data_IF_373927508463
#
_entry.id   IF_373927508463
#
_cell.length_a   1.000
_cell.length_b   1.000
_cell.length_c   1.000
_cell.angle_alpha   90.00
_cell.angle_beta   90.00
_cell.angle_gamma   90.00
#
_symmetry.space_group_name_H-M   'P 1'
#
loop_
_entity.id
_entity.type
_entity.pdbx_description
1 polymer ?
#
# COMPACT_ATOMS: atom_id res chain seq x y z
N UNK A 1 15.37 -16.34 -4.16
CA UNK A 1 15.01 -15.23 -4.50
C UNK A 1 13.35 -15.02 -4.23
N UNK A 2 12.85 -14.24 -3.96
CA UNK A 2 11.54 -13.92 -3.64
C UNK A 2 11.03 -12.97 -4.68
N UNK A 3 9.73 -13.22 -5.33
CA UNK A 3 8.91 -12.20 -6.44
C UNK A 3 7.92 -11.77 -6.13
N UNK A 4 8.02 -10.34 -5.64
CA UNK A 4 6.74 -9.81 -4.94
C UNK A 4 6.31 -9.02 -6.22
N UNK A 5 4.91 -8.79 -6.18
CA UNK A 5 4.16 -7.96 -7.13
C UNK A 5 3.61 -6.44 -6.14
N UNK A 6 3.58 -5.43 -6.35
CA UNK A 6 3.32 -4.49 -5.11
C UNK A 6 1.73 -3.83 -6.11
N UNK A 7 1.02 -3.12 -5.81
CA UNK A 7 -0.27 -2.55 -6.42
C UNK A 7 -0.67 -1.90 -5.19
N UNK A 8 -1.91 -0.30 -5.70
CA UNK A 8 -1.85 0.64 -4.94
C UNK A 8 -3.47 0.84 -5.77
N UNK A 9 -4.30 1.75 -4.31
CA UNK A 9 -5.44 2.57 -5.15
C UNK A 9 -6.38 2.12 -6.35
N UNK A 10 -7.04 0.85 -6.12
CA UNK A 10 -7.33 -0.07 -7.09
C UNK A 10 -8.62 0.67 -7.22
N UNK A 11 -9.28 0.88 -5.98
CA UNK A 11 -11.27 1.65 -6.26
C UNK A 11 -11.53 1.14 -7.38
N UNK A 12 -11.76 -0.23 -7.20
CA UNK A 12 -12.12 -1.45 -7.97
C UNK A 12 -11.95 -1.80 -9.20
N UNK A 13 -10.87 -1.59 -9.59
CA UNK A 13 -10.07 -1.83 -10.35
C UNK A 13 -9.27 -3.18 -9.74
N UNK A 14 -9.33 -4.70 -10.65
CA UNK A 14 -8.52 -5.52 -10.44
C UNK A 14 -8.11 -6.08 -11.65
N UNK A 15 -6.57 -5.39 -11.12
CA UNK A 15 -5.52 -5.94 -12.63
C UNK A 15 -4.93 -6.79 -12.71
N UNK A 16 -4.71 -7.74 -14.06
CA UNK A 16 -4.06 -8.70 -14.04
C UNK A 16 -2.74 -8.87 -13.28
N UNK A 17 -2.70 -9.47 -12.77
CA UNK A 17 -0.93 -10.33 -11.80
C UNK A 17 -0.42 -10.81 -12.47
N UNK A 18 1.46 -10.67 -13.22
CA UNK A 18 1.75 -11.53 -13.33
C UNK A 18 2.42 -13.01 -12.28
N UNK A 19 2.54 -13.87 -11.88
CA UNK A 19 3.15 -14.89 -11.72
C UNK A 19 4.29 -14.08 -10.83
N UNK A 20 3.95 -14.31 -9.55
CA UNK A 20 4.98 -14.10 -8.25
C UNK A 20 4.39 -14.44 -6.73
N UNK A 21 5.26 -14.44 -5.95
CA UNK A 21 5.45 -15.20 -4.86
C UNK A 21 4.55 -14.55 -3.49
N UNK A 22 5.05 -13.12 -3.58
CA UNK A 22 4.17 -12.46 -2.60
C UNK A 22 3.08 -11.19 -3.34
N UNK A 23 1.82 -11.06 -2.73
CA UNK A 23 1.28 -9.59 -3.86
C UNK A 23 1.41 -8.63 -2.77
N UNK A 24 1.54 -7.45 -2.41
CA UNK A 24 1.49 -6.58 -2.14
C UNK A 24 0.25 -5.20 -2.16
N UNK A 25 -0.53 -5.12 -1.69
CA UNK A 25 -1.39 -4.38 -1.85
C UNK A 25 -1.75 -3.16 -0.75
N UNK A 26 -1.56 -1.68 -1.41
CA UNK A 26 -1.14 -1.01 0.00
C UNK A 26 -2.34 0.53 -0.17
N UNK A 27 -3.57 -0.03 -0.11
CA UNK A 27 -4.59 0.17 0.05
C UNK A 27 -5.66 0.78 -1.21
N UNK A 28 -6.84 1.58 -0.58
CA UNK A 28 -7.81 2.10 -1.48
C UNK A 28 -8.62 1.17 -2.39
N UNK A 29 -8.85 0.10 -2.00
CA UNK A 29 -9.17 -1.12 -2.68
C UNK A 29 -10.64 -0.75 -3.02
N UNK A 30 -11.72 -0.20 -1.91
CA UNK A 30 -13.34 -0.24 -2.65
C UNK A 30 -13.76 0.56 -3.43
N UNK A 31 -14.36 0.48 -4.31
CA UNK A 31 -15.03 1.46 -5.30
C UNK A 31 -15.14 2.97 -5.03
N UNK A 32 -15.66 3.88 -5.69
CA UNK A 32 -15.30 5.11 -5.56
C UNK A 32 -17.03 5.77 -5.04
N UNK A 33 -17.52 4.76 -6.04
CA UNK A 33 -19.34 4.83 -6.11
C UNK A 33 -20.02 4.00 -4.99
N UNK A 34 -19.73 3.39 -4.23
CA UNK A 34 -20.20 2.62 -3.23
C UNK A 34 -18.84 2.33 -1.74
N UNK A 35 -17.99 3.12 -1.69
CA UNK A 35 -17.64 3.21 -0.41
C UNK A 35 -18.08 4.07 0.52
N UNK A 36 -18.88 4.87 0.53
CA UNK A 36 -20.05 5.24 1.70
C UNK A 36 -20.56 4.84 1.76
N UNK A 37 -21.53 3.30 1.30
CA UNK A 37 -22.18 2.46 1.77
C UNK A 37 -21.78 1.00 1.88
N UNK A 38 -22.42 0.82 3.04
CA UNK A 38 -21.43 -0.33 4.30
C UNK A 38 -22.24 -1.51 3.18
N UNK A 39 -23.21 -2.31 2.96
CA UNK A 39 -23.66 -3.53 2.16
C UNK A 39 -23.19 -3.39 0.84
N UNK A 40 -22.83 -2.02 0.36
CA UNK A 40 -22.78 -2.70 -1.14
C UNK A 40 -20.98 -2.74 -0.88
N UNK A 41 -20.36 -2.13 -0.20
CA UNK A 41 -18.81 -2.48 -0.16
C UNK A 41 -18.36 -3.72 0.48
N UNK A 42 -19.10 -4.19 1.91
CA UNK A 42 -19.45 -5.54 1.79
C UNK A 42 -19.67 -6.75 1.16
N UNK A 43 -20.41 -6.38 0.27
CA UNK A 43 -20.83 -7.34 -0.51
C UNK A 43 -19.83 -7.86 -1.91
N UNK A 44 -19.60 -6.03 -2.53
CA UNK A 44 -18.00 -5.98 -3.29
C UNK A 44 -17.15 -6.87 -3.01
N UNK A 45 -16.77 -6.85 -1.37
CA UNK A 45 -15.30 -7.26 -0.89
C UNK A 45 -15.74 -8.89 -1.26
N UNK A 46 -16.98 -9.08 -0.96
CA UNK A 46 -16.75 -10.76 -0.52
C UNK A 46 -17.38 -11.40 -1.88
N UNK A 47 -17.82 -10.84 -2.96
CA UNK A 47 -18.32 -11.35 -4.50
C UNK A 47 -17.37 -10.87 -5.32
N UNK A 48 -16.45 -9.73 -5.32
CA UNK A 48 -15.67 -9.25 -6.39
C UNK A 48 -14.27 -9.25 -5.54
N UNK A 49 -13.89 -8.65 -5.40
CA UNK A 49 -12.68 -8.55 -4.59
C UNK A 49 -12.18 -9.63 -4.43
N UNK A 50 -12.66 -10.53 -3.23
CA UNK A 50 -11.97 -11.86 -2.39
C UNK A 50 -11.79 -12.96 -3.82
N UNK A 51 -12.87 -12.92 -4.04
CA UNK A 51 -12.79 -14.20 -5.51
C UNK A 51 -11.55 -13.74 -6.67
N UNK A 52 -11.08 -12.49 -7.12
CA UNK A 52 -9.63 -12.15 -7.18
C UNK A 52 -8.81 -12.23 -6.99
N UNK A 53 -8.77 -11.73 -5.75
CA UNK A 53 -7.60 -12.41 -4.57
C UNK A 53 -6.90 -14.33 -4.60
N UNK A 54 -8.29 -14.64 -4.78
CA UNK A 54 -8.14 -15.65 -4.68
C UNK A 54 -7.52 -16.97 -6.11
N UNK A 55 -8.20 -16.07 -7.06
CA UNK A 55 -7.31 -15.93 -8.32
C UNK A 55 -5.61 -15.85 -8.56
N UNK A 56 -5.42 -15.16 -7.86
CA UNK A 56 -3.98 -14.47 -8.42
C UNK A 56 -2.65 -15.46 -8.31
N UNK A 57 -2.06 -15.02 -9.01
CA UNK A 57 -1.06 -16.26 -9.67
C UNK A 57 0.10 -16.24 -8.29
N UNK A 58 0.23 -15.82 -7.17
CA UNK A 58 0.87 -15.96 -6.05
C UNK A 58 0.54 -16.86 -4.73
N UNK A 59 1.49 -16.73 -3.60
CA UNK A 59 1.04 -17.75 -2.64
C UNK A 59 0.10 -17.04 -1.99
N UNK A 60 1.32 -16.14 -1.28
CA UNK A 60 0.30 -15.15 -0.27
C UNK A 60 0.15 -13.65 -0.79
N UNK A 61 -1.07 -12.93 -0.22
CA UNK A 61 -1.38 -11.51 -0.27
C UNK A 61 -1.40 -10.57 0.96
N UNK A 62 -0.48 -9.52 0.71
CA UNK A 62 -0.75 -8.89 2.33
C UNK A 62 -1.12 -7.32 1.56
N UNK A 63 -1.92 -6.86 2.50
CA UNK A 63 -3.20 -5.56 2.32
C UNK A 63 -2.84 -4.81 3.60
N UNK A 64 -2.95 -3.78 3.36
CA UNK A 64 -3.04 -2.62 4.06
C UNK A 64 -4.29 -2.04 3.28
N UNK A 65 -5.19 -1.23 3.94
CA UNK A 65 -6.34 -0.41 3.85
C UNK A 65 -5.89 1.03 3.12
N UNK A 66 -6.62 1.96 2.90
CA UNK A 66 -7.03 3.35 2.07
C UNK A 66 -7.64 4.12 2.81
N UNK A 67 -7.46 5.20 3.31
CA UNK A 67 -8.34 6.20 3.09
C UNK A 67 -10.14 6.21 2.58
N UNK A 68 -10.23 5.88 1.55
CA UNK A 68 -11.50 5.56 1.09
C UNK A 68 -12.00 3.89 1.57
N UNK A 69 -11.57 3.33 2.24
CA UNK A 69 -11.53 1.96 2.88
C UNK A 69 -12.44 2.35 4.00
N UNK A 70 -13.48 3.19 4.11
CA UNK A 70 -14.39 3.03 5.46
C UNK A 70 -15.10 1.66 6.01
N UNK A 71 -15.39 0.93 5.29
CA UNK A 71 -16.05 0.03 6.11
C UNK A 71 -14.69 -1.05 6.64
N UNK A 72 -13.26 -1.13 6.31
CA UNK A 72 -12.21 -1.81 6.63
C UNK A 72 -11.59 -1.24 8.23
N UNK A 73 -12.29 0.13 8.06
CA UNK A 73 -11.59 1.06 9.62
C UNK A 73 -12.60 0.45 10.57
N UNK A 74 -14.12 0.74 10.33
CA UNK A 74 -15.17 0.44 11.04
C UNK A 74 -15.57 -1.03 11.51
N UNK A 75 -15.14 -2.42 11.04
CA UNK A 75 -15.28 -3.55 10.82
C UNK A 75 -14.26 -4.23 10.51
N UNK A 76 -13.28 -4.39 11.48
CA UNK A 76 -12.35 -5.11 11.85
C UNK A 76 -12.68 -6.90 11.02
N UNK A 77 -14.18 -7.42 12.10
CA UNK A 77 -14.61 -8.40 11.72
C UNK A 77 -14.62 -8.76 10.26
N UNK A 78 -14.70 -7.79 9.33
CA UNK A 78 -14.70 -8.04 7.73
C UNK A 78 -13.37 -8.23 6.96
N UNK A 79 -12.65 -7.82 7.73
CA UNK A 79 -11.24 -8.09 7.74
C UNK A 79 -10.71 -9.28 7.27
N UNK A 80 -11.02 -9.54 8.53
CA UNK A 80 -10.67 -11.30 9.83
C UNK A 80 -11.71 -12.44 8.72
N UNK A 81 -12.91 -11.76 8.21
CA UNK A 81 -13.95 -13.19 7.26
C UNK A 81 -13.14 -13.32 6.07
N UNK A 82 -12.54 -11.91 5.41
CA UNK A 82 -11.51 -12.24 4.48
C UNK A 82 -10.55 -12.98 4.00
N UNK A 83 -9.79 -13.15 5.27
CA UNK A 83 -8.61 -13.75 5.67
C UNK A 83 -9.04 -15.13 6.12
N UNK A 84 -10.11 -15.43 6.62
CA UNK A 84 -10.67 -16.90 6.80
C UNK A 84 -10.56 -17.45 5.15
N UNK A 85 -11.90 -16.68 4.41
CA UNK A 85 -12.16 -17.12 3.29
C UNK A 85 -11.63 -17.23 2.31
N UNK A 86 -10.27 -16.51 2.48
CA UNK A 86 -9.53 -16.77 1.59
C UNK A 86 -8.69 -17.81 1.78
N UNK A 87 -8.43 -18.86 2.89
CA UNK A 87 -8.07 -19.55 3.04
C UNK A 87 -6.47 -19.44 4.08
N UNK A 88 -6.99 -18.07 4.04
CA UNK A 88 -5.52 -17.45 4.85
C UNK A 88 -4.58 -17.18 3.78
N UNK A 89 -4.63 -17.14 2.11
CA UNK A 89 -4.10 -16.49 1.52
C UNK A 89 -3.97 -15.08 1.35
N UNK A 90 -4.60 -14.54 1.92
CA UNK A 90 -4.75 -12.70 2.45
C UNK A 90 -4.78 -12.63 3.92
N UNK A 91 -3.70 -12.00 4.06
CA UNK A 91 -3.46 -11.38 5.65
C UNK A 91 -3.42 -9.68 5.20
N UNK A 92 -4.56 -9.57 6.16
CA UNK A 92 -4.96 -8.32 6.71
C UNK A 92 -3.81 -7.35 7.59
N UNK A 93 -2.93 -6.20 7.22
CA UNK A 93 -2.15 -5.83 7.70
C UNK A 93 -2.58 -4.63 8.80
N UNK A 94 -3.04 -4.41 9.91
CA UNK A 94 -3.24 -3.28 10.78
C UNK A 94 -2.14 -2.98 12.09
N UNK A 95 -1.49 -1.95 11.53
CA UNK A 95 -0.49 -1.87 12.51
C UNK A 95 0.22 -2.97 13.00
N UNK A 96 0.75 -3.71 12.70
CA UNK A 96 1.35 -5.41 12.73
C UNK A 96 2.18 -5.32 11.84
N UNK A 97 2.85 -7.30 11.81
CA UNK A 97 3.68 -7.29 11.27
C UNK A 97 3.36 -8.45 10.73
N UNK A 98 3.44 -9.26 9.30
CA UNK A 98 3.94 -10.81 8.89
C UNK A 98 4.73 -11.25 8.36
N UNK A 99 4.95 -12.20 8.30
CA UNK A 99 6.15 -13.12 7.98
C UNK A 99 5.98 -13.78 6.55
N UNK A 100 6.63 -13.55 5.36
CA UNK A 100 6.74 -14.34 4.50
C UNK A 100 7.95 -15.21 4.29
N UNK A 101 7.53 -16.49 3.88
CA UNK A 101 8.79 -17.19 3.74
C UNK A 101 8.82 -18.24 2.24
N UNK A 102 10.14 -18.09 2.26
CA UNK A 102 10.33 -18.99 0.98
C UNK A 102 11.49 -19.34 0.98
N UNK A 103 11.80 -21.12 1.32
CA UNK A 103 13.06 -21.76 1.26
C UNK A 103 13.99 -21.07 2.11
N UNK A 104 15.08 -20.60 2.05
CA UNK A 104 15.67 -20.36 3.19
C UNK A 104 15.87 -18.54 3.30
N UNK A 105 14.58 -17.83 2.64
CA UNK A 105 14.28 -15.89 2.15
C UNK A 105 13.18 -16.21 3.16
N UNK A 106 13.29 -14.98 4.18
CA UNK A 106 11.74 -14.91 4.92
C UNK A 106 11.87 -13.16 4.91
N UNK A 107 10.77 -12.45 4.60
CA UNK A 107 10.44 -11.03 4.70
C UNK A 107 9.51 -10.65 5.62
N UNK A 108 10.06 -9.95 6.68
CA UNK A 108 9.42 -9.64 7.73
C UNK A 108 8.36 -7.61 7.26
N UNK A 109 7.40 -8.09 6.75
CA UNK A 109 6.81 -7.08 6.35
C UNK A 109 5.61 -6.41 7.67
N UNK A 110 5.82 -5.37 7.45
CA UNK A 110 4.65 -4.56 8.91
C UNK A 110 3.48 -3.52 7.97
N UNK A 111 2.53 -3.38 8.07
CA UNK A 111 1.49 -3.17 7.77
C UNK A 111 0.73 -1.67 8.11
N UNK A 112 0.59 0.07 7.52
CA UNK A 112 -0.50 0.37 8.53
C UNK A 112 -0.68 1.43 7.15
N UNK A 113 -2.31 1.29 7.52
CA UNK A 113 -3.32 1.65 6.62
C UNK A 113 -3.62 3.20 6.84
N UNK A 114 -2.99 3.63 8.02
CA UNK A 114 -3.11 5.06 8.76
C UNK A 114 -2.68 6.19 7.55
N UNK A 115 -3.25 7.13 7.28
CA UNK A 115 -2.82 8.72 6.64
C UNK A 115 -2.76 9.99 7.63
N UNK A 116 -1.80 10.48 7.52
CA UNK A 116 -2.06 12.13 7.70
C UNK A 116 -3.34 12.72 7.58
N UNK A 117 -3.54 13.62 8.60
CA UNK A 117 -5.04 14.30 8.50
C UNK A 117 -4.96 15.46 7.50
N UNK A 118 -6.04 15.44 6.00
CA UNK A 118 -6.08 15.93 5.25
C UNK A 118 -7.46 16.63 5.00
N UNK A 119 -8.47 15.58 5.52
CA UNK A 119 -9.93 15.78 5.20
C UNK A 119 -10.35 15.00 6.38
N UNK A 120 -11.92 14.17 6.22
CA UNK A 120 -12.58 13.75 6.68
C UNK A 120 -12.92 12.16 6.02
N UNK A 121 -11.81 11.46 5.98
CA UNK A 121 -11.78 9.70 5.40
C UNK A 121 -11.38 8.95 6.36
N UNK A 122 -11.15 7.87 5.78
CA UNK A 122 -10.99 6.79 6.67
C UNK A 122 -9.65 6.62 7.25
N UNK A 123 -9.12 6.04 8.04
CA UNK A 123 -7.47 5.85 8.79
C UNK A 123 -7.04 7.27 8.55
N UNK A 124 -7.50 8.68 8.78
CA UNK A 124 -6.77 9.50 9.28
C UNK A 124 -6.62 10.26 10.46
N UNK A 125 -5.52 10.62 10.80
CA UNK A 125 -4.82 11.01 12.23
C UNK A 125 -4.08 12.30 11.99
N UNK A 126 -4.23 13.41 13.34
CA UNK A 126 -3.09 13.92 13.23
C UNK A 126 -1.75 13.85 13.66
N UNK A 127 -0.48 14.59 13.04
CA UNK A 127 0.72 14.09 12.98
C UNK A 127 0.83 13.50 14.23
N UNK A 128 0.75 13.92 15.61
CA UNK A 128 1.24 14.38 16.80
C UNK A 128 0.77 12.73 17.20
N UNK A 129 -0.34 12.09 16.84
CA UNK A 129 -0.99 10.76 16.99
C UNK A 129 0.10 9.55 16.36
N UNK A 130 -0.14 10.09 14.84
CA UNK A 130 0.78 9.12 14.24
C UNK A 130 2.32 9.34 14.60
N UNK A 131 3.28 9.98 15.01
CA UNK A 131 4.26 9.92 15.33
C UNK A 131 4.61 8.82 17.06
N UNK A 132 3.40 9.12 18.09
CA UNK A 132 2.89 7.84 18.60
C UNK A 132 3.15 6.60 18.19
N UNK A 133 1.96 6.54 17.43
CA UNK A 133 1.84 5.19 16.71
C UNK A 133 2.91 4.53 15.90
N UNK A 134 3.82 5.65 15.25
CA UNK A 134 5.01 4.79 14.28
C UNK A 134 6.41 4.26 15.16
N UNK A 135 6.04 5.46 16.29
CA UNK A 135 7.47 5.03 17.35
C UNK A 135 7.11 3.56 17.69
N UNK A 136 6.77 3.07 17.99
CA UNK A 136 6.30 1.45 17.94
C UNK A 136 6.39 0.53 17.06
N UNK A 137 6.92 0.89 15.73
CA UNK A 137 6.75 0.09 14.15
C UNK A 137 8.44 -0.57 14.73
N UNK A 138 8.40 -1.86 14.60
CA UNK A 138 9.70 -2.56 14.90
C UNK A 138 10.77 -2.77 14.29
N UNK A 139 12.04 -2.15 14.40
CA UNK A 139 13.17 -1.99 13.71
C UNK A 139 13.88 -2.71 12.47
N UNK A 140 13.46 -3.75 12.83
CA UNK A 140 13.74 -5.08 11.94
C UNK A 140 12.99 -5.57 11.10
N UNK A 141 12.10 -4.68 10.45
CA UNK A 141 10.78 -4.98 9.48
C UNK A 141 12.08 -4.93 8.04
N UNK A 142 11.99 -5.68 7.37
CA UNK A 142 12.11 -5.66 5.69
C UNK A 142 11.37 -4.46 4.96
N UNK A 143 10.32 -4.48 4.85
CA UNK A 143 9.16 -3.92 4.24
C UNK A 143 8.05 -3.03 5.47
N UNK A 144 8.15 -1.93 4.87
CA UNK A 144 6.67 -1.28 5.36
C UNK A 144 5.57 -0.79 4.36
N UNK A 145 4.65 -1.80 4.43
CA UNK A 145 3.20 -1.55 3.71
C UNK A 145 2.76 -0.40 3.91
N UNK A 146 2.84 0.97 3.19
CA UNK A 146 1.61 1.58 3.89
C UNK A 146 0.71 2.30 3.05
N UNK A 147 -0.65 2.76 2.83
CA UNK A 147 -1.53 3.51 2.03
C UNK A 147 -0.74 5.05 1.53
N UNK A 148 -0.47 5.85 2.88
CA UNK A 148 -0.22 6.95 3.20
C UNK A 148 1.11 7.63 2.15
N UNK A 149 1.69 8.26 1.24
CA UNK A 149 3.12 8.45 0.93
C UNK A 149 3.88 9.28 2.01
N UNK A 150 5.17 9.18 1.97
CA UNK A 150 5.99 9.83 3.16
C UNK A 150 6.19 11.12 2.54
N UNK A 151 6.42 12.14 3.28
CA UNK A 151 7.32 13.20 2.79
C UNK A 151 8.41 13.14 2.66
N UNK A 152 8.93 12.59 1.40
CA UNK A 152 10.33 12.16 1.31
C UNK A 152 10.49 12.89 -0.28
N UNK A 153 11.95 13.40 -1.10
CA UNK A 153 12.17 13.84 -1.97
C UNK A 153 10.58 14.18 -3.42
N UNK A 154 11.08 13.45 -4.10
CA UNK A 154 9.36 13.69 -5.11
C UNK A 154 8.76 12.92 -4.47
N UNK A 155 8.53 11.99 -4.22
CA UNK A 155 7.72 10.81 -4.35
C UNK A 155 6.05 11.93 -3.68
N UNK A 156 6.11 12.96 -2.85
CA UNK A 156 5.07 13.74 -2.42
C UNK A 156 5.08 14.71 -3.39
N UNK A 157 5.64 14.94 -4.42
CA UNK A 157 5.60 16.72 -4.64
C UNK A 157 4.73 16.30 -6.08
N UNK A 158 3.43 17.16 -5.27
CA UNK A 158 2.68 17.34 -6.60
C UNK A 158 2.88 18.70 -7.03
N UNK A 159 2.34 18.61 -8.94
CA UNK A 159 2.86 19.40 -9.29
C UNK A 159 1.96 20.69 -9.16
N UNK A 160 2.37 21.96 -9.73
CA UNK A 160 1.42 23.04 -9.79
C UNK A 160 0.23 22.80 -9.91
N UNK A 161 -1.35 23.03 -9.48
CA UNK A 161 -2.31 23.32 -9.82
C UNK A 161 -3.22 24.61 -9.52
N UNK A 162 -4.25 25.25 -10.05
CA UNK A 162 -4.94 26.28 -10.61
C UNK A 162 -5.44 26.83 -8.65
N UNK A 163 -4.56 25.78 -7.87
CA UNK A 163 -5.19 26.61 -6.82
C UNK A 163 -3.73 26.68 -5.91
N UNK A 164 -2.70 25.62 -6.53
CA UNK A 164 -1.43 26.44 -6.12
C UNK A 164 -0.19 26.10 -7.17
N UNK A 165 0.50 27.59 -6.99
CA UNK A 165 1.34 27.85 -8.63
C UNK A 165 2.31 27.06 -8.56
N UNK A 166 2.78 26.85 -7.06
CA UNK A 166 3.84 26.10 -7.29
C UNK A 166 3.90 24.81 -6.62
N UNK A 167 4.80 23.41 -6.51
CA UNK A 167 4.96 22.39 -6.53
C UNK A 167 4.52 22.37 -4.71
N UNK A 168 4.37 20.88 -4.33
CA UNK A 168 3.91 21.26 -2.85
C UNK A 168 3.82 19.65 -2.41
N UNK A 169 4.41 19.78 -1.26
CA UNK A 169 5.06 18.59 -0.63
C UNK A 169 3.60 17.96 0.19
N UNK A 170 3.00 16.87 -0.19
CA UNK A 170 1.48 16.41 0.31
C UNK A 170 1.90 15.28 0.94
N UNK A 171 2.63 14.68 1.54
CA UNK A 171 3.17 13.53 2.42
C UNK A 171 3.11 13.72 3.78
N UNK A 172 2.91 12.52 4.38
CA UNK A 172 3.28 12.38 5.94
C UNK A 172 4.70 12.93 6.33
N UNK A 173 4.41 13.49 7.57
CA UNK A 173 5.72 14.11 8.39
C UNK A 173 6.10 13.06 9.34
N UNK A 174 5.25 12.57 9.87
CA UNK A 174 5.48 11.45 10.75
C UNK A 174 5.81 10.41 10.38
N UNK A 175 5.64 9.77 8.83
CA UNK A 175 5.65 8.66 8.43
C UNK A 175 7.26 8.96 8.00
N UNK A 176 7.15 9.97 7.18
CA UNK A 176 8.79 10.25 6.52
C UNK A 176 10.17 10.19 8.03
N UNK A 177 9.69 10.86 8.99
CA UNK A 177 10.46 10.72 10.07
C UNK A 177 10.88 9.01 10.63
N UNK A 178 9.41 8.52 10.75
CA UNK A 178 9.94 6.90 11.35
C UNK A 178 10.36 6.03 10.30
N UNK A 179 10.42 6.50 8.83
CA UNK A 179 11.15 5.69 8.19
C UNK A 179 12.23 6.30 8.05
N UNK A 180 12.79 6.97 8.25
CA UNK A 180 14.46 7.87 8.82
C UNK A 180 14.77 7.13 9.77
N UNK A 181 14.13 6.76 10.97
CA UNK A 181 14.72 6.30 12.35
C UNK A 181 14.61 4.35 12.22
N UNK A 182 13.78 3.80 11.85
CA UNK A 182 13.20 2.27 11.43
C UNK A 182 13.76 1.63 10.28
N UNK A 183 14.38 2.79 9.07
CA UNK A 183 15.36 2.51 8.22
C UNK A 183 14.86 1.04 7.34
N UNK A 184 13.33 0.37 7.14
CA UNK A 184 13.02 -0.31 6.39
C UNK A 184 14.02 -0.25 5.20
N UNK A 185 14.14 -1.59 4.92
CA UNK A 185 14.50 -1.75 3.31
C UNK A 185 14.05 -1.57 1.76
N UNK A 186 12.47 -1.29 2.28
CA UNK A 186 11.42 -0.71 1.23
C UNK A 186 10.11 -0.48 1.92
N UNK A 187 9.81 0.68 1.60
CA UNK A 187 8.55 1.07 1.32
C UNK A 187 7.50 0.86 0.17
N UNK A 188 6.26 0.09 0.89
CA UNK A 188 5.72 0.57 -0.73
C UNK A 188 4.46 1.41 -0.22
N UNK A 189 4.19 2.29 -0.62
CA UNK A 189 2.84 3.21 -0.58
C UNK A 189 2.42 3.32 -1.67
N UNK A 190 0.76 4.11 -1.38
CA UNK A 190 0.09 4.40 -2.54
C UNK A 190 -0.13 5.77 -2.50
N UNK A 191 -1.67 6.63 -2.90
CA UNK A 191 -2.23 7.56 -2.40
C UNK A 191 -2.48 8.96 -3.18
N UNK A 192 -0.82 9.06 -3.65
CA UNK A 192 -0.86 10.19 -4.61
C UNK A 192 -0.84 9.77 -5.80
N UNK A 193 -1.57 9.97 -6.30
CA UNK A 193 -1.80 9.16 -8.04
C UNK A 193 -0.60 10.05 -8.94
N UNK A 194 -0.79 11.24 -8.51
CA UNK A 194 0.04 11.98 -9.65
C UNK A 194 1.55 11.29 -9.33
N UNK A 195 2.49 10.95 -8.19
CA UNK A 195 3.78 10.44 -7.97
C UNK A 195 3.79 8.75 -7.98
N UNK A 196 2.85 8.29 -8.87
CA UNK A 196 3.48 7.07 -9.71
C UNK A 196 4.59 6.69 -10.70
N UNK A 197 5.24 5.75 -9.95
CA UNK A 197 6.57 5.55 -10.89
C UNK A 197 7.57 6.30 -10.37
N UNK A 198 7.52 7.10 -9.40
CA UNK A 198 8.63 7.69 -8.15
C UNK A 198 9.66 6.94 -7.34
N UNK A 199 10.92 6.70 -7.15
CA UNK A 199 11.26 5.96 -6.78
C UNK A 199 12.34 7.05 -6.01
N UNK A 200 12.65 6.66 -4.48
CA UNK A 200 13.17 7.51 -3.70
C UNK A 200 14.35 6.54 -3.39
N UNK A 201 15.18 7.40 -2.60
CA UNK A 201 16.47 6.59 -1.86
C UNK A 201 16.91 6.97 -0.73
N UNK A 202 16.49 6.99 0.52
CA UNK A 202 16.88 7.42 1.77
C UNK A 202 17.48 6.79 2.71
N UNK A 203 18.76 7.29 2.96
CA UNK A 203 19.92 6.48 3.35
C UNK A 203 19.98 5.07 2.38
N UNK A 204 19.74 3.74 3.37
CA UNK A 204 19.43 2.25 2.75
C UNK A 204 18.02 1.71 2.37
N UNK A 205 17.28 2.91 2.91
CA UNK A 205 15.69 2.44 2.27
C UNK A 205 15.39 2.54 0.83
N UNK A 206 14.73 1.68 0.56
CA UNK A 206 14.04 2.07 -1.16
C UNK A 206 12.51 2.56 -1.06
N UNK A 207 11.76 3.34 -1.31
CA UNK A 207 10.42 3.95 -1.51
C UNK A 207 9.71 3.82 -2.88
N UNK A 208 8.84 3.74 -2.95
CA UNK A 208 8.22 3.18 -4.31
C UNK A 208 6.61 3.60 -4.32
N UNK A 209 5.78 4.27 -5.20
CA UNK A 209 4.59 4.99 -4.67
C UNK A 209 4.31 3.28 -5.94
N UNK A 210 3.52 2.75 -5.39
CA UNK A 210 2.74 1.58 -6.67
C UNK A 210 1.18 1.76 -7.28
N UNK A 211 0.35 2.87 -7.18
CA UNK A 211 -0.65 2.86 -7.44
C UNK A 211 -0.88 2.96 -8.93
N UNK A 212 -1.82 2.00 -9.28
CA UNK A 212 -2.28 2.22 -10.68
C UNK A 212 -3.23 2.61 -11.72
N UNK A 213 -3.87 3.99 -10.97
CA UNK A 213 -4.63 4.66 -11.40
C UNK A 213 -3.77 6.04 -11.36
N UNK A 214 -4.02 6.94 -12.65
CA UNK A 214 -3.88 8.40 -12.09
C UNK A 214 -4.51 9.52 -11.85
N UNK A 215 -4.53 10.62 -11.84
CA UNK A 215 -5.58 11.47 -10.92
C UNK A 215 -6.49 11.62 -11.49
N UNK A 216 -7.08 10.95 -12.62
CA UNK A 216 -8.74 11.12 -12.99
C UNK A 216 -9.15 9.76 -12.99
N UNK A 217 -8.68 8.60 -11.85
CA UNK A 217 -8.76 7.32 -11.71
C UNK A 217 -9.17 6.47 -12.92
N UNK A 218 -8.22 6.75 -13.78
CA UNK A 218 -7.78 5.59 -15.11
C UNK A 218 -6.88 4.93 -14.73
N UNK A 219 -7.02 3.37 -15.13
CA UNK A 219 -5.67 2.77 -14.89
C UNK A 219 -4.91 2.60 -16.03
N UNK A 220 -4.00 3.16 -15.87
CA UNK A 220 -2.46 3.49 -16.91
C UNK A 220 -1.75 3.50 -16.45
N UNK A 221 -0.89 2.81 -15.02
CA UNK A 221 0.43 1.90 -14.15
C UNK A 221 0.04 0.42 -14.37
N UNK A 222 0.89 -0.11 -14.78
CA UNK A 222 0.93 -1.45 -14.81
C UNK A 222 1.52 -1.87 -13.05
N UNK A 223 1.26 -2.84 -12.65
CA UNK A 223 1.65 -3.22 -11.23
C UNK A 223 3.38 -3.52 -11.26
N UNK A 224 4.16 -3.17 -10.05
CA UNK A 224 5.51 -2.88 -9.84
C UNK A 224 5.80 -3.72 -9.53
N UNK A 225 6.71 -4.78 -10.17
CA UNK A 225 7.64 -6.23 -9.63
C UNK A 225 8.36 -5.79 -8.98
N UNK A 226 9.15 -6.34 -7.81
CA UNK A 226 10.20 -6.41 -6.85
C UNK A 226 10.46 -7.56 -7.10
N UNK A 227 11.91 -8.16 -6.92
CA UNK A 227 13.29 -8.56 -6.61
C UNK A 227 13.50 -8.71 -5.14
N UNK A 228 13.33 -9.79 -3.99
CA UNK A 228 13.71 -9.67 -2.90
C UNK A 228 14.73 -11.07 -3.02
N UNK A 229 16.00 -10.79 -2.68
CA UNK A 229 17.49 -12.33 -2.47
C UNK A 229 18.26 -11.73 -1.53
N UNK A 230 18.58 -12.33 -0.57
CA UNK A 230 19.48 -12.13 0.44
C UNK A 230 19.76 -11.12 0.99
N UNK A 231 18.32 -10.33 1.27
CA UNK A 231 18.07 -8.80 1.91
C UNK A 231 18.52 -8.05 0.74
N UNK A 232 18.68 -7.81 -0.32
CA UNK A 232 18.72 -7.16 -1.32
C UNK A 232 17.58 -6.76 -1.96
N UNK A 233 17.21 -5.65 -2.42
CA UNK A 233 16.10 -5.17 -3.23
C UNK A 233 16.07 -4.28 -4.54
N UNK A 234 15.23 -5.25 -5.38
CA UNK A 234 15.32 -4.81 -6.56
C UNK A 234 14.28 -4.60 -7.57
N UNK A 235 13.97 -3.30 -7.47
CA UNK A 235 12.65 -2.64 -8.30
C UNK A 235 12.68 -3.06 -9.42
N UNK A 236 12.24 -3.91 -9.99
CA UNK A 236 11.94 -3.46 -11.75
C UNK A 236 11.13 -2.71 -12.56
N UNK A 237 11.87 -2.08 -13.49
CA UNK A 237 11.08 -0.98 -13.94
C UNK A 237 10.29 -1.32 -15.08
N UNK A 238 8.55 -1.70 -14.43
CA UNK A 238 7.22 -2.01 -15.11
C UNK A 238 6.73 -0.44 -15.79
N UNK A 239 6.78 0.43 -15.96
CA UNK A 239 6.22 1.69 -16.14
C UNK A 239 6.00 2.41 -17.24
N UNK A 240 6.56 1.55 -18.20
CA UNK A 240 6.46 2.38 -19.76
C UNK A 240 5.41 0.96 -20.53
N UNK A 241 4.21 0.86 -20.67
CA UNK A 241 3.56 0.59 -21.95
C UNK A 241 4.33 0.68 -22.83
N UNK A 242 4.97 -0.29 -24.10
CA UNK A 242 5.50 -0.02 -25.42
C UNK A 242 4.64 0.68 -26.04
#
# INVERSE_FOLDING_TARGET
>A
MIKIAAISDLHGTLPKIDECDLCLIAGDIIPLDIQNNRTSSIVWLFKTFLPWVNQLPCKEVFIVAGNHDRELEKNYPVAKALEYLSDFKLTYLLNNCAEFVLGDEEIKVYGSPQCHKFGNWAFMHDESYLEGLYSQVPSDIDIWLTHDTPKIGELDLLPPSPWNKEPIHAGGESLAKAIQTKQPKLVVCGHLHTCVTKYERNNNTQLVNVSILNNSYQHVYKPTYINYANGKINILDSHKED
#
